data_IF_357580855959
#
_entry.id   IF_357580855959
#
_cell.length_a   1.000
_cell.length_b   1.000
_cell.length_c   1.000
_cell.angle_alpha   90.00
_cell.angle_beta   90.00
_cell.angle_gamma   90.00
#
_symmetry.space_group_name_H-M   'P 1'
#
loop_
_entity.id
_entity.type
_entity.pdbx_description
1 polymer ?
#
# COMPACT_ATOMS: atom_id res chain seq x y z
N UNK A 1 -15.05 -13.67 2.44
CA UNK A 1 -15.71 -12.52 1.39
C UNK A 1 -15.74 -13.40 0.31
N UNK A 2 -16.73 -12.52 -0.47
CA UNK A 2 -17.58 -12.80 -2.25
C UNK A 2 -16.39 -12.74 -2.64
N UNK A 3 -16.55 -13.56 -4.27
CA UNK A 3 -15.65 -12.67 -4.98
C UNK A 3 -16.13 -11.31 -5.58
N UNK A 4 -17.27 -10.87 -5.66
CA UNK A 4 -17.53 -9.29 -6.05
C UNK A 4 -17.33 -8.78 -5.27
N UNK A 5 -16.86 -9.07 -3.87
CA UNK A 5 -16.53 -8.33 -2.68
C UNK A 5 -15.15 -7.82 -2.57
N UNK A 6 -14.21 -9.04 -3.47
CA UNK A 6 -12.77 -9.02 -4.05
C UNK A 6 -12.66 -8.27 -5.12
N UNK A 7 -13.83 -8.14 -5.84
CA UNK A 7 -13.76 -7.42 -7.23
C UNK A 7 -14.00 -5.26 -6.95
N UNK A 8 -14.56 -4.96 -5.43
CA UNK A 8 -14.79 -3.54 -5.10
C UNK A 8 -13.46 -3.29 -4.54
N UNK A 9 -13.02 -4.43 -4.10
CA UNK A 9 -11.64 -3.49 -3.16
C UNK A 9 -10.84 -3.60 -4.02
N UNK A 10 -10.57 -4.54 -5.17
CA UNK A 10 -9.55 -4.24 -6.10
C UNK A 10 -9.48 -2.90 -7.26
N UNK A 11 -10.71 -2.62 -7.43
CA UNK A 11 -11.41 -1.34 -7.97
C UNK A 11 -10.82 -0.23 -7.14
N UNK A 12 -11.25 -0.15 -6.07
CA UNK A 12 -10.56 0.79 -5.07
C UNK A 12 -9.18 1.00 -4.56
N UNK A 13 -8.98 -0.23 -4.37
CA UNK A 13 -7.27 0.01 -4.17
C UNK A 13 -6.35 0.67 -5.66
N UNK A 14 -7.03 0.15 -7.09
CA UNK A 14 -6.69 0.18 -7.97
C UNK A 14 -6.64 2.24 -7.89
N UNK A 15 -7.54 2.43 -7.80
CA UNK A 15 -8.34 3.88 -7.84
C UNK A 15 -7.30 4.61 -6.88
N UNK A 16 -7.28 4.27 -5.48
CA UNK A 16 -6.77 5.29 -4.32
C UNK A 16 -4.98 5.22 -4.79
N UNK A 17 -4.61 3.87 -5.21
CA UNK A 17 -3.05 4.25 -5.77
C UNK A 17 -2.61 4.94 -6.72
N UNK A 18 -3.57 5.34 -7.90
CA UNK A 18 -3.55 6.06 -8.75
C UNK A 18 -3.71 7.57 -8.58
N UNK A 19 -4.35 8.07 -7.77
CA UNK A 19 -4.86 9.22 -6.91
C UNK A 19 -3.77 9.67 -6.08
N UNK A 20 -3.18 8.81 -5.25
CA UNK A 20 -1.66 9.11 -4.57
C UNK A 20 -1.08 9.87 -5.46
N UNK A 21 -0.58 8.83 -6.59
CA UNK A 21 0.63 9.79 -7.68
C UNK A 21 0.03 10.54 -8.66
N UNK A 22 -1.70 10.56 -8.40
CA UNK A 22 -2.03 12.29 -9.30
C UNK A 22 -2.19 13.08 -8.52
N UNK A 23 -1.81 13.06 -7.06
CA UNK A 23 -2.38 14.03 -5.97
C UNK A 23 -1.13 14.75 -5.74
N UNK A 24 -0.05 13.62 -5.55
CA UNK A 24 1.60 14.40 -5.73
C UNK A 24 2.18 14.82 -7.15
N UNK A 25 1.36 14.06 -8.03
CA UNK A 25 2.39 14.96 -9.43
C UNK A 25 1.36 16.56 -9.40
N UNK A 26 0.26 16.46 -9.34
CA UNK A 26 -0.40 17.51 -10.08
C UNK A 26 -1.14 17.58 -8.89
N UNK A 27 -1.48 17.69 -7.99
CA UNK A 27 -2.11 18.68 -6.82
C UNK A 27 -1.71 19.22 -5.48
N UNK A 28 -0.52 18.69 -5.61
CA UNK A 28 0.38 19.15 -4.45
C UNK A 28 0.64 20.04 -4.81
N UNK A 29 1.08 21.60 -4.12
CA UNK A 29 2.03 22.85 -4.56
C UNK A 29 3.46 22.14 -4.49
N UNK A 30 4.04 22.86 -5.12
CA UNK A 30 5.42 22.15 -5.91
C UNK A 30 5.72 23.37 -6.13
N UNK A 31 7.49 23.68 -4.92
CA UNK A 31 8.07 24.87 -4.85
C UNK A 31 9.02 25.06 -5.93
N UNK A 32 9.50 23.78 -7.04
CA UNK A 32 10.52 23.59 -7.86
C UNK A 32 10.36 23.19 -9.28
N UNK A 33 8.51 23.18 -8.71
CA UNK A 33 7.93 22.73 -10.49
C UNK A 33 8.07 20.94 -10.31
N UNK A 34 9.08 19.98 -9.91
CA UNK A 34 9.19 19.61 -10.03
C UNK A 34 8.91 17.97 -9.90
N UNK A 35 8.71 17.00 -11.08
CA UNK A 35 8.07 15.67 -11.03
C UNK A 35 8.45 15.02 -9.65
N UNK A 36 7.72 14.40 -9.07
CA UNK A 36 7.41 13.69 -8.00
C UNK A 36 7.67 12.11 -8.28
N UNK A 37 6.88 11.36 -9.20
CA UNK A 37 6.97 10.51 -9.83
C UNK A 37 6.35 9.27 -9.04
N UNK A 38 6.21 7.83 -9.38
CA UNK A 38 5.26 6.72 -8.76
C UNK A 38 5.01 5.95 -9.88
N UNK A 39 5.32 4.64 -10.06
CA UNK A 39 4.66 3.58 -10.69
C UNK A 39 3.37 3.30 -11.02
N UNK A 40 2.59 3.78 -11.78
CA UNK A 40 0.81 3.91 -12.06
C UNK A 40 0.63 2.01 -12.56
N UNK A 41 1.99 2.03 -14.02
CA UNK A 41 1.59 0.98 -14.74
C UNK A 41 1.82 -0.59 -13.68
N UNK A 42 3.16 -0.50 -12.72
CA UNK A 42 3.68 -1.57 -12.14
C UNK A 42 2.30 -1.67 -10.71
N UNK A 43 1.86 -0.51 -10.50
CA UNK A 43 0.70 -0.91 -9.18
C UNK A 43 -0.28 -1.27 -9.86
N UNK A 44 -0.85 -0.83 -11.10
CA UNK A 44 -2.10 -1.60 -11.81
C UNK A 44 -1.90 -3.47 -12.32
N UNK A 45 -0.75 -3.55 -12.28
CA UNK A 45 -0.30 -5.27 -12.43
C UNK A 45 -0.47 -5.82 -11.31
N UNK A 46 0.11 -5.16 -10.51
CA UNK A 46 -0.21 -5.95 -8.75
C UNK A 46 -0.92 -6.23 -8.26
N UNK A 47 -2.25 -5.13 -8.48
CA UNK A 47 -3.87 -4.98 -7.53
C UNK A 47 -4.26 -6.28 -7.82
N UNK A 48 -4.79 -6.96 -8.14
CA UNK A 48 -5.99 -8.09 -8.36
C UNK A 48 -4.73 -9.12 -7.51
N UNK A 49 -3.52 -9.52 -7.30
CA UNK A 49 -2.52 -10.25 -6.18
C UNK A 49 -2.69 -9.70 -5.40
N UNK A 50 -2.51 -8.89 -5.10
CA UNK A 50 -2.02 -8.32 -3.27
C UNK A 50 -3.75 -7.99 -2.96
N UNK A 51 -4.68 -7.93 -3.80
CA UNK A 51 -6.64 -7.89 -3.38
C UNK A 51 -6.58 -9.60 -2.40
N UNK A 52 -6.37 -10.31 -3.47
CA UNK A 52 -6.35 -11.86 -3.17
C UNK A 52 -5.54 -12.07 -1.79
N UNK A 53 -4.33 -11.82 -1.63
CA UNK A 53 -3.53 -12.43 -0.78
C UNK A 53 -4.03 -11.23 0.46
N UNK A 54 -4.25 -10.15 0.57
CA UNK A 54 -4.38 -9.52 1.84
C UNK A 54 -5.78 -9.74 2.04
N UNK A 55 -6.70 -9.29 1.10
CA UNK A 55 -8.27 -10.06 1.91
C UNK A 55 -8.75 -11.01 1.71
N UNK A 56 -8.10 -12.52 0.98
CA UNK A 56 -8.17 -13.90 1.05
C UNK A 56 -7.95 -14.79 2.01
N UNK A 57 -6.05 -14.97 1.23
CA UNK A 57 -5.54 -15.69 1.58
C UNK A 57 -4.90 -15.72 2.73
N UNK A 58 -3.88 -14.45 2.83
CA UNK A 58 -2.76 -14.01 4.31
C UNK A 58 -3.48 -13.89 5.62
N UNK A 59 -2.73 -15.28 5.96
CA UNK A 59 -3.08 -15.14 7.94
C UNK A 59 -2.13 -13.90 8.22
N UNK A 60 -2.82 -14.18 9.60
CA UNK A 60 -1.49 -13.17 11.12
C UNK A 60 0.01 -13.69 10.68
N UNK A 61 -0.01 -14.61 10.53
CA UNK A 61 1.46 -14.90 10.93
C UNK A 61 2.25 -15.18 8.90
N UNK A 62 1.95 -14.81 8.59
CA UNK A 62 2.47 -14.79 6.94
C UNK A 62 3.08 -13.34 7.12
N UNK A 63 4.43 -13.50 6.50
CA UNK A 63 5.23 -12.49 6.28
C UNK A 63 5.35 -11.93 4.61
N UNK A 64 5.13 -10.42 4.18
CA UNK A 64 4.82 -10.29 2.55
C UNK A 64 6.01 -9.48 2.43
N UNK A 65 6.95 -9.71 1.30
CA UNK A 65 8.14 -8.99 0.60
C UNK A 65 7.63 -8.40 -0.02
N UNK A 66 6.34 -7.23 -0.52
CA UNK A 66 6.22 -6.65 -1.38
C UNK A 66 7.29 -5.50 -2.35
N UNK A 67 6.85 -5.68 -3.11
CA UNK A 67 7.78 -5.46 -4.64
C UNK A 67 7.94 -3.60 -4.30
N UNK A 68 9.14 -3.23 -4.48
CA UNK A 68 9.45 -1.80 -3.63
C UNK A 68 8.42 -0.94 -4.34
N UNK A 69 8.27 -1.04 -5.93
CA UNK A 69 7.40 -0.13 -6.50
C UNK A 69 5.87 -0.07 -6.67
N UNK A 70 5.32 -1.49 -5.85
CA UNK A 70 4.38 -1.62 -5.55
C UNK A 70 4.00 -0.73 -4.79
N UNK A 71 4.56 -0.01 -3.88
CA UNK A 71 4.16 0.73 -2.26
C UNK A 71 2.40 1.55 -2.46
N UNK A 72 2.50 2.11 -3.74
CA UNK A 72 0.80 2.97 -3.85
C UNK A 72 -0.02 1.83 -3.37
N UNK A 73 -0.14 0.84 -4.08
CA UNK A 73 -1.11 -0.19 -4.18
C UNK A 73 -1.48 -0.84 -2.75
N UNK A 74 0.43 -0.91 -1.68
CA UNK A 74 0.24 -1.27 -0.32
C UNK A 74 -0.64 -0.70 0.40
N UNK A 75 0.23 1.33 0.75
CA UNK A 75 -0.15 1.95 1.45
C UNK A 75 -2.33 2.01 0.97
N UNK A 76 -2.41 1.99 -0.25
CA UNK A 76 -3.85 2.16 -0.09
C UNK A 76 -4.43 0.65 0.33
N UNK A 77 -3.67 -0.70 0.51
CA UNK A 77 -4.10 -1.58 1.47
C UNK A 77 -4.36 -1.02 2.82
N UNK A 78 -2.73 -0.58 3.43
CA UNK A 78 -2.95 -0.70 5.03
C UNK A 78 -4.20 0.63 4.82
N UNK A 79 -4.39 1.81 4.42
CA UNK A 79 -5.35 2.89 4.54
C UNK A 79 -6.90 1.97 4.77
N UNK A 80 -7.56 1.32 3.63
CA UNK A 80 -8.78 0.48 3.75
C UNK A 80 -8.30 -0.58 5.37
N UNK A 81 -7.22 -0.81 5.80
CA UNK A 81 -7.48 -1.81 6.72
C UNK A 81 -7.01 -1.04 7.94
N UNK A 82 -7.46 0.17 8.09
CA UNK A 82 -7.46 1.46 9.03
C UNK A 82 -6.30 1.33 9.80
N UNK A 83 -4.62 0.94 9.17
CA UNK A 83 -3.22 1.22 9.42
C UNK A 83 -2.84 2.27 9.06
N UNK A 84 -3.16 2.81 8.50
CA UNK A 84 -3.05 4.25 7.68
C UNK A 84 -3.79 5.27 7.78
N UNK A 85 -3.64 6.64 7.32
CA UNK A 85 -4.36 7.85 7.67
C UNK A 85 -4.08 8.55 6.12
N UNK A 86 -5.47 9.05 6.08
CA UNK A 86 -5.37 10.07 4.51
C UNK A 86 -4.52 10.56 4.26
N UNK A 87 -3.94 11.56 5.68
CA UNK A 87 -3.01 13.09 5.21
C UNK A 87 -1.63 12.16 4.62
N UNK A 88 -1.29 11.12 5.45
CA UNK A 88 0.22 10.29 4.89
C UNK A 88 0.33 9.98 3.39
N UNK A 89 -0.54 9.29 3.01
CA UNK A 89 -1.17 9.11 1.56
C UNK A 89 -1.06 10.39 0.55
N UNK A 90 -1.74 11.55 0.90
CA UNK A 90 -1.49 12.82 0.57
C UNK A 90 -0.13 13.64 0.49
N UNK A 91 0.71 13.33 1.57
CA UNK A 91 2.01 13.48 1.37
C UNK A 91 2.41 11.87 0.83
N UNK A 92 2.85 11.35 -0.08
CA UNK A 92 3.11 10.86 -0.89
C UNK A 92 4.61 11.40 -1.65
N UNK A 93 5.72 10.33 -0.90
CA UNK A 93 6.76 11.01 -1.17
C UNK A 93 7.37 12.12 -0.44
N UNK A 94 6.81 12.84 0.15
CA UNK A 94 6.78 13.96 1.34
C UNK A 94 7.25 13.78 2.49
N UNK A 95 8.08 14.93 3.13
CA UNK A 95 8.18 14.24 4.29
C UNK A 95 6.87 13.94 5.54
N UNK A 96 7.26 13.16 6.36
CA UNK A 96 6.21 12.94 7.40
C UNK A 96 5.35 12.13 6.87
N UNK A 97 5.00 11.91 5.12
CA UNK A 97 3.70 11.03 4.29
C UNK A 97 5.04 9.18 3.67
N UNK A 98 3.84 8.69 3.18
CA UNK A 98 4.14 7.43 2.58
C UNK A 98 5.41 7.49 1.59
N UNK A 99 6.09 6.05 2.22
CA UNK A 99 7.55 6.09 0.82
C UNK A 99 7.17 5.87 -0.20
N UNK A 100 8.49 6.11 -1.18
CA UNK A 100 8.28 5.31 -2.80
C UNK A 100 8.36 3.87 -2.47
N UNK A 101 8.65 3.73 -1.53
CA UNK A 101 9.21 1.92 -1.34
C UNK A 101 8.74 1.68 0.20
N UNK A 102 8.19 0.40 0.36
CA UNK A 102 7.29 0.16 1.70
C UNK A 102 9.02 -0.09 2.59
N UNK A 103 8.81 0.63 3.55
CA UNK A 103 10.04 1.04 4.71
C UNK A 103 9.85 0.83 5.68
N UNK A 104 10.22 -0.39 6.47
CA UNK A 104 10.24 -0.85 8.01
C UNK A 104 10.74 0.77 9.27
N UNK A 105 11.52 1.47 8.65
CA UNK A 105 12.13 2.53 9.69
C UNK A 105 10.89 4.01 9.25
N UNK A 106 10.43 4.12 8.10
CA UNK A 106 10.11 5.39 7.76
C UNK A 106 8.50 5.33 7.40
N UNK A 107 8.03 4.19 7.35
CA UNK A 107 6.43 3.82 7.23
C UNK A 107 6.19 3.81 8.63
N UNK A 108 4.89 4.31 8.62
CA UNK A 108 3.99 3.89 10.06
C UNK A 108 3.20 2.39 9.74
N UNK A 109 2.95 2.39 8.29
CA UNK A 109 2.11 1.05 8.52
C UNK A 109 2.78 -0.53 8.10
N UNK A 110 2.24 -0.98 8.47
CA UNK A 110 2.21 -2.82 8.77
C UNK A 110 3.86 -3.46 8.28
N UNK A 111 4.89 -3.04 7.50
CA UNK A 111 5.40 -3.19 6.91
C UNK A 111 6.40 -4.81 6.88
N UNK A 112 6.60 -5.61 6.79
CA UNK A 112 7.04 -7.05 7.12
C UNK A 112 8.86 -6.61 6.76
N UNK A 113 8.74 -6.03 5.38
CA UNK A 113 10.28 -5.89 4.84
C UNK A 113 10.64 -4.96 4.09
N UNK A 114 11.76 -4.23 4.51
CA UNK A 114 12.29 -3.27 3.65
C UNK A 114 12.84 -3.49 2.07
N UNK A 115 12.22 -3.20 1.39
CA UNK A 115 12.48 -3.91 -0.41
C UNK A 115 12.98 -2.96 -1.21
N UNK A 116 13.43 -2.13 -0.75
CA UNK A 116 14.03 -0.74 -1.90
C UNK A 116 15.13 -1.00 -2.81
N UNK A 117 15.70 -2.22 -2.08
CA UNK A 117 16.88 -2.92 -2.87
C UNK A 117 16.71 -4.12 -3.51
N UNK A 118 16.31 -4.22 -5.13
CA UNK A 118 15.95 -5.33 -5.78
C UNK A 118 16.66 -6.37 -5.12
N UNK A 119 16.08 -7.98 -5.01
CA UNK A 119 16.64 -8.64 -4.74
C UNK A 119 16.88 -9.45 -3.31
N UNK A 120 17.02 -8.11 -2.66
CA UNK A 120 16.84 -8.85 -1.01
C UNK A 120 15.43 -9.43 -0.78
N UNK A 121 14.13 -9.00 -1.15
CA UNK A 121 12.87 -9.66 -0.67
C UNK A 121 12.88 -11.10 -0.58
N UNK A 122 13.53 -11.27 -2.11
CA UNK A 122 14.02 -12.98 -2.05
C UNK A 122 14.70 -13.77 -0.96
N UNK A 123 15.70 -12.88 -0.98
CA UNK A 123 16.79 -13.60 0.29
C UNK A 123 16.17 -13.60 1.50
N UNK A 124 15.41 -12.55 1.85
CA UNK A 124 14.64 -12.40 3.04
C UNK A 124 13.83 -13.65 3.08
N UNK A 125 13.00 -13.72 2.03
CA UNK A 125 11.63 -14.80 2.29
C UNK A 125 12.06 -15.53 2.09
N UNK A 126 13.41 -16.19 2.22
CA UNK A 126 14.51 -17.77 1.86
C UNK A 126 14.33 -18.41 3.39
N UNK A 127 14.59 -17.50 4.40
CA UNK A 127 14.98 -17.42 5.76
C UNK A 127 13.48 -17.63 6.43
N UNK A 128 13.43 -18.17 7.83
CA UNK A 128 12.39 -18.69 8.58
C UNK A 128 12.15 -17.15 9.14
N UNK A 129 11.49 -16.16 9.07
CA UNK A 129 11.42 -15.02 9.92
C UNK A 129 10.28 -15.05 10.95
N UNK A 130 10.58 -14.76 12.37
CA UNK A 130 9.46 -15.24 13.20
C UNK A 130 8.67 -13.64 12.87
N UNK A 131 7.51 -13.41 13.49
CA UNK A 131 6.77 -12.31 13.91
C UNK A 131 6.75 -11.72 15.22
N UNK A 132 6.43 -10.68 16.19
CA UNK A 132 6.42 -10.37 17.27
C UNK A 132 5.28 -9.72 17.82
N UNK A 133 4.25 -9.56 16.83
CA UNK A 133 3.04 -8.88 17.03
C UNK A 133 1.67 -9.77 16.25
N UNK A 134 0.49 -8.70 16.61
CA UNK A 134 -0.44 -9.63 15.88
C UNK A 134 -1.26 -7.88 14.82
N UNK A 135 -1.41 -8.63 13.43
CA UNK A 135 -2.29 -7.53 12.55
C UNK A 135 -3.77 -6.83 12.93
N UNK A 136 -3.67 -5.88 13.21
CA UNK A 136 -4.75 -5.11 13.71
C UNK A 136 -6.25 -5.70 12.33
N UNK A 137 -7.36 -6.13 12.59
CA UNK A 137 -7.85 -6.26 11.13
C UNK A 137 -9.18 -5.94 11.22
N UNK A 138 -9.23 -4.38 11.44
CA UNK A 138 -10.63 -3.57 11.41
C UNK A 138 -10.73 -2.67 10.51
N UNK A 139 -11.37 -2.62 9.40
CA UNK A 139 -11.75 -1.96 8.10
C UNK A 139 -12.11 -0.55 8.41
N UNK A 140 -11.32 0.45 8.03
CA UNK A 140 -11.24 1.92 8.39
C UNK A 140 -12.57 2.47 7.94
N UNK A 141 -13.80 2.84 9.02
CA UNK A 141 -14.55 3.65 9.17
C UNK A 141 -14.87 4.42 7.97
N UNK A 142 -13.63 5.67 7.95
CA UNK A 142 -13.36 6.66 6.30
C UNK A 142 -13.41 5.43 5.69
N UNK A 143 -12.60 4.59 5.27
CA UNK A 143 -13.64 3.89 3.97
C UNK A 143 -14.71 3.53 3.25
N UNK A 144 -15.32 3.22 4.19
CA UNK A 144 -16.96 3.23 3.60
C UNK A 144 -17.60 4.27 2.62
N UNK A 145 -17.46 5.62 2.92
CA UNK A 145 -17.26 6.61 1.70
C UNK A 145 -16.50 6.42 0.47
N UNK A 146 -15.13 5.95 0.56
CA UNK A 146 -14.62 5.05 -1.09
C UNK A 146 -15.27 4.05 -1.30
N UNK A 147 -16.09 3.48 -0.81
CA UNK A 147 -17.08 1.87 -0.79
C UNK A 147 -17.61 2.25 -1.30
N UNK A 148 -18.67 3.28 -1.12
CA UNK A 148 -19.94 4.19 -1.57
C UNK A 148 -19.83 5.07 -2.30
N UNK A 149 -18.83 5.41 -3.09
CA UNK A 149 -18.85 6.56 -4.07
C UNK A 149 -17.64 6.39 -5.29
N UNK A 150 -17.87 4.91 -5.41
CA UNK A 150 -17.22 4.38 -6.68
C UNK A 150 -18.16 3.39 -7.33
#
# INVERSE_FOLDING_TARGET
MTDAHLKTIEQRLLWLSHWMIHNANHVRPKLDGIKIGGHQAFSASMVSILTALYFSALRPEDRVAVKPHTSPVFHAIQYLMGNLDRERMENFRGYGGVQSYPSRTKDVDDVDFSTGSVGLGVAITSVKVPRTDKRVSRMNPESEWVISSA
#
